data_IF_847497776263
#
_entry.id   IF_847497776263
#
_cell.length_a   1.000
_cell.length_b   1.000
_cell.length_c   1.000
_cell.angle_alpha   90.00
_cell.angle_beta   90.00
_cell.angle_gamma   90.00
#
_symmetry.space_group_name_H-M   'P 1'
#
loop_
_entity.id
_entity.type
_entity.pdbx_description
1 polymer ?
#
# COMPACT_ATOMS: atom_id res chain seq x y z
N UNK A 1 26.62 -34.03 9.67
CA UNK A 1 25.73 -33.42 9.88
C UNK A 1 26.03 -32.54 10.42
N UNK A 2 25.71 -30.83 9.28
CA UNK A 2 25.59 -29.50 9.97
C UNK A 2 24.41 -28.80 10.11
N UNK A 3 24.97 -28.14 11.67
CA UNK A 3 24.09 -27.78 12.63
C UNK A 3 23.48 -26.33 12.23
N UNK A 4 22.26 -26.40 11.59
CA UNK A 4 21.39 -24.82 11.30
C UNK A 4 22.08 -23.72 12.36
N UNK A 5 22.70 -22.83 11.39
CA UNK A 5 22.23 -21.48 12.15
C UNK A 5 21.44 -21.07 12.97
N UNK A 6 21.45 -20.23 13.99
CA UNK A 6 20.36 -20.19 15.42
C UNK A 6 19.67 -19.35 14.39
N UNK A 7 19.66 -18.15 13.53
CA UNK A 7 19.03 -17.53 12.98
C UNK A 7 18.31 -18.54 11.83
N UNK A 8 18.32 -19.14 11.85
CA UNK A 8 17.57 -20.57 10.36
C UNK A 8 16.16 -20.74 11.56
N UNK A 9 16.39 -20.72 12.93
CA UNK A 9 15.70 -21.77 13.79
C UNK A 9 14.54 -20.22 14.18
N UNK A 10 15.48 -18.99 14.37
CA UNK A 10 14.04 -17.98 14.50
C UNK A 10 13.09 -17.67 13.16
N UNK A 11 13.71 -17.99 12.21
CA UNK A 11 12.85 -17.76 10.92
C UNK A 11 11.57 -18.78 10.77
N UNK A 12 12.36 -20.43 11.01
CA UNK A 12 11.57 -21.83 10.39
C UNK A 12 10.40 -21.23 12.03
N UNK A 13 10.86 -20.95 13.38
CA UNK A 13 9.56 -20.87 14.37
C UNK A 13 8.52 -20.13 14.05
N UNK A 14 8.77 -18.74 13.34
CA UNK A 14 7.36 -18.23 13.07
C UNK A 14 6.45 -18.50 11.50
N UNK A 15 6.80 -20.09 11.27
CA UNK A 15 5.69 -20.51 10.37
C UNK A 15 4.38 -20.62 11.71
N UNK A 16 3.92 -19.48 12.53
CA UNK A 16 3.00 -19.77 12.34
C UNK A 16 1.60 -20.01 11.34
N UNK A 17 0.93 -21.05 11.39
CA UNK A 17 -0.45 -21.52 10.76
C UNK A 17 -0.36 -19.91 9.51
N UNK A 18 -0.63 -20.15 7.93
CA UNK A 18 -1.04 -19.02 7.29
C UNK A 18 -2.28 -18.26 8.16
N UNK A 19 -2.28 -17.36 8.15
CA UNK A 19 -3.26 -16.54 8.75
C UNK A 19 -4.26 -16.18 7.79
N UNK A 20 -5.43 -16.77 7.85
CA UNK A 20 -6.37 -16.38 6.76
C UNK A 20 -7.12 -15.03 6.70
N UNK A 21 -6.15 -14.14 5.83
CA UNK A 21 -6.90 -12.69 6.01
C UNK A 21 -8.15 -13.15 5.12
N UNK A 22 -9.17 -12.09 6.08
CA UNK A 22 -10.42 -12.21 5.50
C UNK A 22 -10.87 -10.66 5.37
N UNK A 23 -10.76 -10.52 4.38
CA UNK A 23 -11.58 -8.70 3.27
C UNK A 23 -12.46 -8.60 4.46
N UNK A 24 -12.74 -7.56 4.96
CA UNK A 24 -13.83 -6.65 5.79
C UNK A 24 -14.73 -6.17 4.91
N UNK A 25 -14.87 -6.54 3.08
CA UNK A 25 -15.65 -6.36 2.07
C UNK A 25 -16.83 -7.66 2.57
N UNK A 26 -17.87 -7.30 2.08
CA UNK A 26 -19.25 -8.21 2.47
C UNK A 26 -19.07 -8.53 0.46
N UNK A 27 -18.79 -10.19 0.36
CA UNK A 27 -18.73 -9.92 -1.27
C UNK A 27 -20.13 -10.43 -1.63
N UNK A 28 -20.73 -9.69 -2.66
CA UNK A 28 -21.70 -9.70 -3.53
C UNK A 28 -20.94 -9.72 -5.12
N UNK A 29 -20.93 -11.16 -5.61
CA UNK A 29 -20.25 -11.16 -6.86
C UNK A 29 -20.35 -9.89 -7.88
N UNK A 30 -19.61 -9.18 -8.52
CA UNK A 30 -19.48 -7.93 -9.54
C UNK A 30 -18.89 -6.43 -8.76
N UNK A 31 -19.67 -6.32 -7.47
CA UNK A 31 -19.09 -4.95 -7.44
C UNK A 31 -18.38 -4.76 -6.27
N UNK A 32 -17.03 -4.29 -6.91
CA UNK A 32 -15.93 -4.10 -5.65
C UNK A 32 -16.06 -3.74 -4.39
N UNK A 33 -16.54 -3.90 -3.42
CA UNK A 33 -17.69 -3.01 -1.86
C UNK A 33 -16.03 -2.72 -0.77
N UNK A 34 -15.60 -1.68 -1.10
CA UNK A 34 -15.02 -1.38 0.15
C UNK A 34 -15.38 -1.40 1.56
N UNK A 35 -14.68 -1.83 2.40
CA UNK A 35 -14.94 -1.53 3.56
C UNK A 35 -15.25 -0.49 4.45
N UNK A 36 -16.02 -0.41 5.06
CA UNK A 36 -16.79 1.34 5.61
C UNK A 36 -15.34 1.00 6.69
N UNK A 37 -15.27 3.07 6.87
CA UNK A 37 -14.14 3.43 7.89
C UNK A 37 -15.02 4.01 8.96
N UNK A 38 -14.33 3.46 9.87
CA UNK A 38 -14.50 3.35 11.88
C UNK A 38 -14.06 4.57 12.13
N UNK A 39 -14.99 5.70 12.29
CA UNK A 39 -14.31 6.98 12.80
C UNK A 39 -15.95 7.52 14.03
N UNK A 40 -15.13 8.11 15.32
CA UNK A 40 -16.35 8.84 15.82
C UNK A 40 -17.34 7.63 16.64
N UNK A 41 -17.08 6.52 16.41
CA UNK A 41 -18.26 5.82 17.05
C UNK A 41 -19.19 5.18 15.52
N UNK A 42 -19.09 5.68 14.45
CA UNK A 42 -19.71 5.39 12.69
C UNK A 42 -19.12 4.92 11.98
N UNK A 43 -19.28 3.91 11.47
CA UNK A 43 -19.12 2.79 10.45
C UNK A 43 -19.66 4.06 8.87
N UNK A 44 -18.72 4.82 8.80
CA UNK A 44 -18.38 5.55 7.89
C UNK A 44 -18.47 4.47 5.92
N UNK A 45 -19.10 5.33 4.99
CA UNK A 45 -19.12 5.23 3.25
C UNK A 45 -17.70 6.47 3.05
N UNK A 46 -17.01 5.39 2.02
CA UNK A 46 -16.16 6.64 1.45
C UNK A 46 -16.39 8.03 0.93
N UNK A 47 -17.96 8.28 0.76
CA UNK A 47 -18.19 9.22 0.40
C UNK A 47 -17.92 10.31 1.46
N UNK A 48 -19.13 9.82 2.29
CA UNK A 48 -19.07 10.31 3.97
C UNK A 48 -17.86 10.99 4.68
N UNK A 49 -17.00 9.79 4.57
CA UNK A 49 -15.67 10.13 5.00
C UNK A 49 -14.78 11.12 3.96
N UNK A 50 -14.71 11.33 2.55
CA UNK A 50 -14.24 12.15 2.06
C UNK A 50 -15.12 13.54 2.23
N UNK A 51 -16.37 13.77 2.00
CA UNK A 51 -17.02 14.93 2.13
C UNK A 51 -16.59 15.46 3.96
N UNK A 52 -16.62 14.88 5.07
CA UNK A 52 -16.55 15.05 6.10
C UNK A 52 -14.98 15.50 6.39
N UNK A 53 -13.95 14.82 5.73
CA UNK A 53 -12.78 15.81 5.38
C UNK A 53 -12.53 16.49 4.92
N UNK A 54 -13.22 17.04 3.35
CA UNK A 54 -13.61 18.38 2.76
C UNK A 54 -14.06 19.34 3.33
N UNK A 55 -14.80 19.32 4.87
CA UNK A 55 -15.67 20.14 5.23
C UNK A 55 -15.06 20.70 6.04
N UNK A 56 -14.40 20.00 6.81
CA UNK A 56 -13.56 20.31 8.45
C UNK A 56 -12.08 20.32 8.39
N UNK A 57 -11.56 19.75 7.42
CA UNK A 57 -10.20 19.88 7.22
C UNK A 57 -9.43 20.39 5.59
N UNK A 58 -10.46 20.74 4.77
CA UNK A 58 -9.85 21.30 3.13
C UNK A 58 -8.61 21.96 3.81
N UNK A 59 -8.39 22.34 3.62
CA UNK A 59 -7.13 23.60 4.33
C UNK A 59 -6.36 23.31 5.28
N UNK A 60 -6.27 22.29 5.70
CA UNK A 60 -5.24 21.81 6.96
C UNK A 60 -4.64 20.31 5.78
N UNK A 61 -5.32 19.83 5.03
CA UNK A 61 -4.79 18.73 4.27
C UNK A 61 -3.73 19.34 2.97
N UNK A 62 -3.11 20.60 3.11
CA UNK A 62 -2.11 21.05 2.25
C UNK A 62 0.01 20.61 2.76
N UNK A 63 -0.61 20.13 3.86
CA UNK A 63 0.64 19.84 4.51
C UNK A 63 1.66 18.94 4.09
N UNK A 64 2.73 18.45 3.92
CA UNK A 64 3.51 17.52 3.32
C UNK A 64 3.57 16.22 3.95
N UNK A 65 2.74 15.22 2.90
CA UNK A 65 2.50 13.99 3.22
C UNK A 65 1.72 13.65 4.30
N UNK A 66 0.48 13.54 4.51
CA UNK A 66 -0.49 13.17 5.90
C UNK A 66 -0.37 12.03 5.60
N UNK A 67 0.43 11.33 7.12
CA UNK A 67 0.22 10.12 7.27
C UNK A 67 -1.20 9.79 7.41
N UNK A 68 -1.71 8.54 7.28
CA UNK A 68 -2.35 7.70 7.40
C UNK A 68 -3.28 7.69 9.01
N UNK A 69 -2.45 7.46 10.18
CA UNK A 69 -2.48 7.74 11.13
C UNK A 69 -3.36 9.45 11.90
N UNK A 70 -2.46 10.51 10.61
CA UNK A 70 -3.21 11.85 10.84
C UNK A 70 -4.01 11.94 9.78
N UNK A 71 -4.64 11.39 9.16
CA UNK A 71 -5.79 11.33 8.56
C UNK A 71 -7.10 10.25 9.13
N UNK A 72 -6.28 9.65 10.13
CA UNK A 72 -7.49 8.88 11.21
C UNK A 72 -8.14 9.71 12.20
N UNK A 73 -6.96 10.58 12.69
CA UNK A 73 -7.35 11.89 13.46
C UNK A 73 -8.16 13.11 12.89
N UNK A 74 -7.54 13.35 12.02
CA UNK A 74 -9.06 14.32 11.30
C UNK A 74 -9.78 13.85 11.18
N UNK A 75 -10.41 12.95 10.53
CA UNK A 75 -11.89 12.00 10.31
C UNK A 75 -12.32 11.71 11.91
N UNK A 76 -11.87 11.65 12.63
CA UNK A 76 -12.51 11.13 13.87
C UNK A 76 -12.86 12.86 14.81
N UNK A 77 -12.08 14.13 14.36
CA UNK A 77 -12.52 15.00 14.82
C UNK A 77 -13.61 15.69 13.80
N UNK A 78 -13.41 15.87 12.38
CA UNK A 78 -14.34 15.88 11.50
C UNK A 78 -16.05 15.35 11.99
N UNK A 79 -16.26 13.85 12.18
CA UNK A 79 -17.42 13.16 12.62
C UNK A 79 -17.76 13.61 13.82
N UNK A 80 -16.88 14.08 14.79
CA UNK A 80 -17.25 14.71 16.42
C UNK A 80 -17.39 16.18 16.25
N UNK A 81 -17.69 16.83 15.50
CA UNK A 81 -17.71 18.53 14.76
C UNK A 81 -18.87 18.51 13.92
N UNK A 82 -19.46 17.47 12.71
CA UNK A 82 -19.95 17.63 12.48
C UNK A 82 -21.35 16.62 12.69
N UNK A 83 -20.80 15.28 13.59
CA UNK A 83 -21.99 14.80 14.33
C UNK A 83 -23.09 14.43 13.15
N UNK A 84 -24.08 13.16 13.77
CA UNK A 84 -24.81 12.35 12.35
C UNK A 84 -25.06 13.00 11.44
N UNK A 85 -26.08 13.99 11.84
CA UNK A 85 -27.29 14.87 10.55
C UNK A 85 -26.30 16.05 10.06
N UNK A 86 -25.40 16.50 10.73
CA UNK A 86 -24.19 17.07 9.63
C UNK A 86 -23.35 16.35 8.14
N UNK A 87 -23.34 15.52 8.78
CA UNK A 87 -22.68 14.13 8.18
C UNK A 87 -23.34 13.85 7.01
N UNK A 88 -24.70 13.72 6.79
CA UNK A 88 -25.44 13.64 5.81
C UNK A 88 -25.76 14.51 5.01
N UNK A 89 -26.11 15.85 5.56
CA UNK A 89 -25.90 16.90 4.95
C UNK A 89 -24.63 17.16 3.87
N UNK A 90 -23.47 17.22 4.24
CA UNK A 90 -22.14 17.41 4.15
C UNK A 90 -21.88 16.19 2.60
N UNK A 91 -22.75 15.27 3.04
CA UNK A 91 -21.87 14.18 2.02
C UNK A 91 -23.25 14.33 0.99
N UNK A 92 -24.24 14.60 0.81
CA UNK A 92 -25.30 14.66 -0.48
C UNK A 92 -25.04 16.11 -0.91
N UNK A 93 -24.36 17.44 -0.33
CA UNK A 93 -23.71 18.33 -1.41
C UNK A 93 -22.62 17.77 -1.30
N UNK A 94 -21.52 17.15 -1.09
CA UNK A 94 -20.13 16.82 -1.43
C UNK A 94 -20.37 15.92 -3.03
N UNK A 95 -21.44 15.23 -2.78
CA UNK A 95 -21.47 14.01 -4.25
C UNK A 95 -21.54 15.12 -5.43
N UNK A 96 -22.22 16.09 -5.49
CA UNK A 96 -22.32 17.13 -6.42
C UNK A 96 -21.17 17.70 -7.26
N UNK A 97 -19.94 17.89 -6.08
CA UNK A 97 -18.46 18.73 -6.81
C UNK A 97 -17.72 17.69 -7.68
N UNK A 98 -17.90 18.40 -8.83
CA UNK A 98 -17.17 18.13 -9.81
C UNK A 98 -15.71 18.18 -9.95
N UNK A 99 -14.65 17.19 -10.57
CA UNK A 99 -13.39 17.80 -10.35
C UNK A 99 -12.87 18.77 -10.96
N UNK A 100 -13.42 19.06 -11.73
CA UNK A 100 -12.82 20.26 -12.36
C UNK A 100 -13.12 21.96 -11.74
N UNK A 101 -14.09 21.67 -11.09
CA UNK A 101 -14.00 22.69 -10.14
C UNK A 101 -13.74 22.39 -8.55
N UNK A 102 -13.54 21.41 -7.86
CA UNK A 102 -13.15 21.04 -6.74
C UNK A 102 -12.05 20.41 -6.83
N UNK A 103 -10.38 20.66 -7.41
CA UNK A 103 -9.75 19.91 -6.96
C UNK A 103 -9.31 19.00 -5.46
N UNK A 104 -9.72 19.81 -4.32
CA UNK A 104 -9.65 19.28 -2.83
C UNK A 104 -10.53 18.16 -2.75
N UNK A 105 -11.73 18.24 -3.54
CA UNK A 105 -13.23 17.08 -3.23
C UNK A 105 -11.91 15.58 -3.91
N UNK A 106 -11.50 15.76 -4.86
CA UNK A 106 -10.49 14.70 -5.35
C UNK A 106 -9.62 14.47 -4.41
N UNK A 107 -9.08 14.89 -3.54
CA UNK A 107 -7.88 14.41 -2.86
C UNK A 107 -8.77 14.35 -1.62
N UNK A 108 -9.44 14.55 -0.89
CA UNK A 108 -10.41 14.19 -0.26
C UNK A 108 -10.96 12.78 -0.49
N UNK A 109 -11.05 12.46 -1.50
CA UNK A 109 -11.80 10.95 -2.03
C UNK A 109 -10.95 10.07 -2.34
N UNK A 110 -9.31 10.35 -2.74
CA UNK A 110 -8.75 9.63 -2.56
C UNK A 110 -8.11 9.44 -1.06
N UNK A 111 -7.93 10.09 -0.22
CA UNK A 111 -7.37 10.46 1.44
C UNK A 111 -8.49 9.59 1.83
N UNK A 112 -9.99 9.40 1.51
CA UNK A 112 -10.99 8.40 2.28
C UNK A 112 -10.93 6.81 1.39
N UNK A 113 -10.53 6.86 0.27
CA UNK A 113 -10.30 5.64 0.05
C UNK A 113 -8.86 5.24 0.26
N UNK A 114 -7.98 5.93 0.84
CA UNK A 114 -6.65 5.41 1.54
C UNK A 114 -6.94 4.70 3.21
N UNK A 115 -7.75 5.12 3.59
CA UNK A 115 -8.45 5.23 5.08
C UNK A 115 -9.41 3.88 5.05
N UNK A 116 -10.05 3.47 3.55
CA UNK A 116 -10.70 2.55 3.69
C UNK A 116 -9.71 1.01 3.18
N UNK A 117 -8.21 1.17 2.54
CA UNK A 117 -7.86 0.76 2.53
C UNK A 117 -7.19 0.22 3.49
N UNK A 118 -6.87 1.00 4.63
CA UNK A 118 -5.86 0.37 5.66
C UNK A 118 -7.49 -0.38 6.22
N UNK A 119 -8.25 0.00 6.24
CA UNK A 119 -9.52 -0.92 6.95
C UNK A 119 -9.18 -2.41 6.31
N UNK A 120 -8.87 -2.23 5.02
CA UNK A 120 -8.97 -3.64 4.09
C UNK A 120 -9.50 -5.10 5.01
N UNK A 121 -8.61 -5.18 6.02
CA UNK A 121 -8.71 -6.57 6.61
C UNK A 121 -9.04 -6.28 7.85
N UNK A 122 -9.88 -7.67 8.14
CA UNK A 122 -10.36 -7.56 9.44
C UNK A 122 -9.25 -7.50 10.57
N UNK A 123 -9.24 -6.81 11.48
CA UNK A 123 -8.38 -7.30 12.49
C UNK A 123 -6.66 -6.72 12.18
N UNK A 124 -6.74 -6.33 10.76
CA UNK A 124 -5.30 -6.03 10.89
C UNK A 124 -5.02 -4.90 10.04
N UNK A 125 -3.55 -3.91 10.22
CA UNK A 125 -3.58 -2.94 9.54
C UNK A 125 -2.99 -3.16 8.10
N UNK A 126 -3.48 -2.54 6.95
CA UNK A 126 -3.61 -2.87 5.60
C UNK A 126 -2.56 -1.48 5.06
N UNK A 127 -1.65 -1.76 3.83
CA UNK A 127 -1.31 -0.51 3.15
C UNK A 127 -1.30 -1.44 1.90
N UNK A 128 -0.73 -0.19 0.68
CA UNK A 128 -0.15 0.09 -0.37
C UNK A 128 1.15 -0.79 -0.13
N UNK A 129 2.10 -1.64 -1.56
CA UNK A 129 3.02 -1.46 -1.04
C UNK A 129 3.73 -0.17 -1.51
N UNK A 130 5.19 -0.11 -1.03
CA UNK A 130 5.99 0.96 -1.14
C UNK A 130 6.57 0.68 -2.74
N UNK A 131 6.98 1.97 -3.51
CA UNK A 131 7.30 1.72 -4.67
C UNK A 131 9.11 0.85 -4.46
N UNK A 132 9.52 0.97 -3.57
CA UNK A 132 10.89 0.11 -2.99
C UNK A 132 10.59 -1.21 -3.06
N UNK A 133 9.45 -1.99 -2.10
CA UNK A 133 8.77 -2.83 -1.81
C UNK A 133 8.71 -3.56 -3.52
N UNK A 134 7.60 -2.74 -4.28
CA UNK A 134 7.37 -3.33 -5.61
C UNK A 134 8.52 -3.72 -6.57
N UNK A 135 9.39 -2.51 -6.67
CA UNK A 135 10.47 -3.01 -7.20
C UNK A 135 11.64 -4.04 -7.18
N UNK A 136 11.67 -4.01 -5.48
CA UNK A 136 12.61 -5.43 -5.26
C UNK A 136 11.64 -6.66 -5.64
N UNK A 137 10.37 -7.05 -5.32
CA UNK A 137 9.21 -7.84 -5.65
C UNK A 137 9.72 -7.98 -7.36
N UNK A 138 9.67 -6.89 -7.95
CA UNK A 138 9.88 -7.48 -9.42
C UNK A 138 11.33 -7.67 -9.56
N UNK A 139 12.22 -7.43 -8.99
CA UNK A 139 13.84 -7.72 -9.25
C UNK A 139 13.32 -9.39 -9.23
N UNK A 140 13.30 -9.21 -7.77
CA UNK A 140 13.23 -11.02 -7.52
C UNK A 140 12.21 -12.15 -8.00
N UNK A 141 11.16 -11.54 -9.22
CA UNK A 141 10.53 -11.96 -10.16
C UNK A 141 11.36 -12.49 -11.66
N UNK A 142 10.70 -13.63 -12.49
CA UNK A 142 11.97 -13.70 -13.88
C UNK A 142 11.16 -12.72 -14.40
N UNK A 143 10.64 -11.61 -14.25
CA UNK A 143 10.83 -10.58 -15.22
C UNK A 143 11.64 -10.26 -15.91
N UNK A 144 11.88 -10.24 -17.27
CA UNK A 144 12.96 -9.87 -18.32
C UNK A 144 14.21 -10.41 -17.86
N UNK A 145 14.39 -12.03 -17.34
CA UNK A 145 16.04 -12.20 -16.59
C UNK A 145 16.47 -12.78 -17.94
N UNK A 146 15.90 -13.26 -18.73
CA UNK A 146 16.61 -13.60 -20.48
C UNK A 146 16.19 -12.92 -21.57
N UNK A 147 15.26 -11.29 -21.46
CA UNK A 147 15.42 -10.94 -22.45
C UNK A 147 17.13 -10.23 -23.01
N UNK A 148 17.42 -10.56 -23.94
CA UNK A 148 18.84 -10.71 -24.19
C UNK A 148 18.47 -9.25 -25.25
N UNK A 149 17.34 -8.54 -25.51
CA UNK A 149 17.66 -7.42 -26.37
C UNK A 149 16.32 -7.37 -26.53
N UNK A 150 15.49 -5.65 -26.29
CA UNK A 150 14.80 -5.28 -26.55
C UNK A 150 13.13 -5.36 -26.04
N UNK A 151 12.76 -3.71 -26.11
CA UNK A 151 11.11 -3.70 -25.95
C UNK A 151 10.49 -4.55 -25.39
N UNK A 152 10.14 -3.68 -23.52
CA UNK A 152 9.21 -4.10 -22.73
C UNK A 152 7.51 -3.96 -23.53
N UNK A 153 7.58 -5.43 -23.63
CA UNK A 153 5.92 -5.74 -24.12
C UNK A 153 4.82 -5.89 -23.16
N UNK A 154 5.46 -5.96 -21.96
CA UNK A 154 4.22 -6.53 -20.79
C UNK A 154 3.23 -5.09 -20.52
N UNK A 155 1.67 -5.83 -21.02
CA UNK A 155 0.98 -4.56 -20.11
C UNK A 155 1.06 -4.49 -18.32
N UNK A 156 0.63 -3.59 -17.95
CA UNK A 156 0.09 -3.39 -16.35
C UNK A 156 -0.11 -4.51 -15.49
N UNK A 157 -0.67 -5.00 -16.23
CA UNK A 157 -1.70 -6.59 -15.47
C UNK A 157 -0.35 -7.56 -14.88
N UNK A 158 0.66 -7.90 -16.52
CA UNK A 158 1.69 -8.73 -16.48
C UNK A 158 2.85 -8.33 -15.50
N UNK A 159 3.06 -7.10 -15.18
CA UNK A 159 3.58 -6.45 -14.33
C UNK A 159 3.70 -6.73 -13.01
N UNK A 160 1.82 -6.46 -12.86
CA UNK A 160 1.72 -6.43 -11.67
C UNK A 160 1.58 -7.90 -11.03
N UNK A 161 1.46 -9.48 -12.23
CA UNK A 161 1.26 -10.64 -11.77
C UNK A 161 2.93 -10.92 -11.63
N UNK A 162 4.10 -10.10 -11.92
CA UNK A 162 5.51 -10.57 -11.87
C UNK A 162 5.83 -9.99 -10.51
N UNK A 163 5.33 -8.87 -9.89
CA UNK A 163 5.26 -8.36 -8.99
C UNK A 163 4.52 -9.29 -7.74
N UNK A 164 3.27 -9.69 -7.75
CA UNK A 164 2.79 -10.94 -7.41
C UNK A 164 4.00 -11.83 -6.71
N UNK A 165 4.36 -12.15 -8.04
CA UNK A 165 5.15 -13.61 -7.82
C UNK A 165 6.53 -13.57 -7.80
N UNK A 166 7.28 -12.54 -7.25
CA UNK A 166 8.28 -11.98 -6.77
C UNK A 166 8.40 -11.95 -5.23
N UNK A 167 7.30 -11.14 -4.91
CA UNK A 167 6.80 -11.00 -3.67
C UNK A 167 6.74 -12.25 -3.07
N UNK A 168 6.41 -13.41 -3.32
CA UNK A 168 5.72 -14.68 -3.06
C UNK A 168 7.07 -15.34 -2.68
N UNK A 169 8.28 -15.06 -3.29
CA UNK A 169 9.40 -15.88 -3.20
C UNK A 169 10.27 -15.68 -1.85
N UNK A 170 9.80 -14.27 -1.11
CA UNK A 170 10.59 -14.00 0.38
C UNK A 170 9.16 -13.95 1.06
N UNK A 171 9.65 -13.80 2.58
CA UNK A 171 8.81 -13.19 3.36
C UNK A 171 8.67 -11.93 3.46
N UNK A 172 6.84 -11.61 3.96
CA UNK A 172 6.83 -10.35 3.82
C UNK A 172 7.19 -9.18 4.38
N UNK A 173 8.36 -10.01 5.43
CA UNK A 173 9.55 -9.11 6.34
C UNK A 173 10.66 -8.80 5.82
N UNK A 174 10.77 -9.69 5.03
CA UNK A 174 12.21 -9.83 4.06
C UNK A 174 12.06 -8.58 2.83
N UNK A 175 10.67 -9.00 1.97
CA UNK A 175 10.25 -7.83 0.81
C UNK A 175 10.64 -6.27 1.72
N UNK A 176 9.75 -5.96 2.69
CA UNK A 176 9.75 -4.79 3.64
C UNK A 176 11.51 -4.54 3.59
N UNK A 177 12.25 -4.83 4.48
CA UNK A 177 13.58 -4.83 4.17
C UNK A 177 14.39 -4.40 3.03
N UNK A 178 14.21 -5.37 2.40
CA UNK A 178 14.52 -5.28 0.88
C UNK A 178 14.11 -4.36 0.42
N UNK A 179 12.81 -3.94 -0.06
CA UNK A 179 12.46 -2.45 -0.41
C UNK A 179 12.82 -1.28 -0.09
N UNK A 180 12.89 -1.20 1.48
CA UNK A 180 14.18 0.20 2.20
C UNK A 180 15.10 0.36 1.45
N UNK A 181 15.79 -0.80 1.73
CA UNK A 181 17.60 -0.86 1.22
C UNK A 181 17.44 -0.62 -0.18
N UNK A 182 16.38 -1.26 -0.82
CA UNK A 182 16.49 -0.65 -2.54
C UNK A 182 16.69 0.39 -2.78
N UNK A 183 15.76 0.98 -2.11
CA UNK A 183 15.42 2.60 -2.19
C UNK A 183 16.52 3.61 -2.03
N UNK A 184 17.02 3.37 -0.68
CA UNK A 184 18.28 3.64 0.17
C UNK A 184 19.47 3.86 -0.62
N UNK A 185 19.41 2.71 -1.33
CA UNK A 185 20.93 2.13 -2.13
C UNK A 185 20.87 2.33 -3.82
N UNK A 186 19.72 3.06 -4.38
CA UNK A 186 19.40 3.95 -5.25
C UNK A 186 19.36 5.14 -5.77
N UNK A 187 18.89 5.67 -4.09
CA UNK A 187 18.87 7.29 -3.98
C UNK A 187 19.99 7.99 -3.46
N UNK A 188 20.92 7.06 -3.04
CA UNK A 188 22.22 7.56 -2.79
C UNK A 188 21.99 8.26 -1.38
N UNK A 189 21.30 8.18 -0.62
CA UNK A 189 20.72 9.09 0.56
C UNK A 189 21.04 8.95 1.94
N UNK A 190 21.33 7.23 2.08
CA UNK A 190 21.48 7.12 3.44
C UNK A 190 22.85 6.28 3.54
N UNK A 191 23.45 5.88 4.24
CA UNK A 191 24.51 4.74 5.45
C UNK A 191 23.12 3.82 5.51
N UNK A 192 23.80 2.84 4.71
CA UNK A 192 22.39 1.63 5.01
C UNK A 192 22.99 0.85 6.11
N UNK A 193 22.50 0.25 7.53
CA UNK A 193 22.87 -0.46 8.75
C UNK A 193 23.03 -1.58 8.13
N UNK A 194 24.88 -2.10 8.86
CA UNK A 194 25.44 -3.06 8.33
C UNK A 194 24.94 -4.67 8.37
N UNK A 195 24.15 -4.64 9.07
CA UNK A 195 23.21 -5.87 9.20
C UNK A 195 21.79 -6.13 7.79
N UNK A 196 21.81 -5.27 7.29
CA UNK A 196 20.68 -5.03 6.08
C UNK A 196 20.87 -5.15 4.71
N UNK A 197 22.13 -4.74 4.34
CA UNK A 197 23.29 -4.79 3.48
C UNK A 197 23.24 -6.53 2.90
N UNK A 198 23.69 -7.24 3.86
CA UNK A 198 23.81 -8.79 3.20
C UNK A 198 22.82 -9.37 2.90
N UNK A 199 21.51 -9.29 3.03
CA UNK A 199 20.44 -9.74 2.65
C UNK A 199 20.15 -8.93 1.44
N UNK A 200 20.07 -7.92 0.95
CA UNK A 200 20.36 -7.26 -0.02
C UNK A 200 21.01 -7.66 -1.12
N UNK A 201 22.95 -8.02 -0.67
CA UNK A 201 23.35 -8.42 -1.74
C UNK A 201 23.08 -9.56 -2.08
N UNK A 202 22.43 -10.53 -1.28
CA UNK A 202 22.18 -11.93 -1.50
C UNK A 202 21.34 -12.11 -2.55
N UNK A 203 20.13 -11.30 -1.85
CA UNK A 203 18.71 -11.61 -2.44
C UNK A 203 18.76 -10.64 -3.85
N UNK A 204 19.44 -9.58 -4.38
CA UNK A 204 18.96 -9.02 -5.49
C UNK A 204 20.78 -8.28 -5.92
N UNK A 205 21.61 -8.90 -6.08
CA UNK A 205 23.06 -9.09 -6.08
C UNK A 205 22.98 -7.67 -8.03
N UNK A 206 22.03 -8.08 -8.76
CA UNK A 206 22.67 -7.20 -9.55
C UNK A 206 21.67 -5.84 -10.14
N UNK A 207 22.65 -4.87 -9.77
CA UNK A 207 22.54 -3.31 -9.42
C UNK A 207 21.21 -2.32 -11.00
N UNK A 208 22.34 -3.16 -11.83
CA UNK A 208 21.19 -3.03 -13.30
C UNK A 208 19.53 -3.33 -13.16
N UNK A 209 19.70 -4.53 -13.13
CA UNK A 209 18.34 -4.67 -12.82
C UNK A 209 17.67 -4.36 -11.78
N UNK A 210 17.81 -4.07 -10.60
CA UNK A 210 17.68 -3.20 -9.71
C UNK A 210 17.03 -2.24 -9.88
N UNK A 211 18.08 -1.08 -10.27
CA UNK A 211 17.45 0.06 -10.69
C UNK A 211 16.69 -0.03 -12.25
N UNK A 212 16.64 -0.90 -13.05
CA UNK A 212 15.70 -0.97 -14.55
C UNK A 212 14.06 -1.08 -13.61
N UNK A 213 14.22 -2.45 -12.51
CA UNK A 213 12.77 -2.72 -12.17
C UNK A 213 12.16 -1.05 -10.85
N UNK A 214 13.26 -0.30 -10.45
CA UNK A 214 13.00 0.77 -9.86
C UNK A 214 11.92 1.59 -10.93
N UNK A 215 12.80 2.19 -11.77
CA UNK A 215 12.61 3.07 -12.82
C UNK A 215 11.28 2.92 -13.60
N UNK A 216 11.02 1.38 -13.71
CA UNK A 216 9.74 0.92 -14.26
C UNK A 216 8.58 0.70 -13.15
N UNK A 217 8.73 0.59 -12.24
CA UNK A 217 7.57 0.90 -11.16
C UNK A 217 7.62 2.48 -10.92
N UNK A 218 8.69 3.21 -10.63
CA UNK A 218 8.24 4.63 -10.87
C UNK A 218 7.72 5.56 -12.08
N UNK A 219 7.96 4.83 -13.22
CA UNK A 219 6.67 5.41 -14.34
C UNK A 219 5.17 5.85 -13.87
N UNK A 220 4.89 5.61 -13.01
CA UNK A 220 3.38 6.23 -13.09
C UNK A 220 2.28 5.30 -13.96
N UNK A 221 2.95 3.44 -14.29
CA UNK A 221 2.33 2.78 -14.98
C UNK A 221 1.27 2.50 -13.53
N UNK A 222 -0.70 2.17 -13.65
CA UNK A 222 -1.45 1.73 -13.09
C UNK A 222 -1.19 0.47 -12.77
N UNK A 223 -0.32 0.03 -11.95
CA UNK A 223 0.20 -1.81 -12.08
C UNK A 223 -0.85 -1.95 -10.92
N UNK A 224 -1.51 -2.61 -10.76
CA UNK A 224 -2.46 -3.82 -9.49
C UNK A 224 -1.37 -4.11 -8.89
N UNK A 225 -1.12 -3.74 -7.57
CA UNK A 225 -0.25 -4.14 -6.47
C UNK A 225 -1.08 -5.05 -5.42
N UNK A 226 -0.10 -6.31 -4.70
CA UNK A 226 -1.06 -6.51 -3.55
C UNK A 226 -0.83 -5.71 -2.74
N UNK A 227 -1.74 -5.79 -1.74
CA UNK A 227 -1.39 -4.80 -0.54
C UNK A 227 -0.25 -5.58 0.71
N UNK A 228 0.01 -5.16 1.10
CA UNK A 228 0.68 -5.65 3.14
C UNK A 228 0.00 -5.41 3.94
N UNK A 229 -0.32 -6.98 4.73
CA UNK A 229 -1.20 -6.30 5.54
C UNK A 229 -0.33 -6.94 7.25
N UNK A 230 -0.59 -6.25 7.88
CA UNK A 230 0.16 -6.44 9.46
C UNK A 230 -0.83 -7.08 10.33
N UNK A 231 -0.61 -8.32 10.83
CA UNK A 231 -1.71 -9.20 12.05
C UNK A 231 -1.74 -8.17 13.41
N UNK A 232 -2.44 -8.12 14.39
CA UNK A 232 -2.46 -7.83 15.81
C UNK A 232 -0.88 -8.22 16.38
N UNK A 233 -0.40 -9.25 16.17
CA UNK A 233 -0.02 -10.19 16.26
C UNK A 233 2.05 -9.05 15.85
N UNK A 234 1.99 -8.43 15.38
CA UNK A 234 2.80 -7.99 14.10
C UNK A 234 3.09 -9.05 12.99
N UNK A 235 2.74 -9.76 12.41
CA UNK A 235 3.26 -10.29 11.64
C UNK A 235 2.74 -10.13 10.01
N UNK A 236 3.74 -9.89 9.22
CA UNK A 236 3.22 -9.07 7.84
C UNK A 236 3.03 -9.83 7.02
N UNK A 237 1.96 -9.80 6.28
CA UNK A 237 1.63 -11.13 5.00
C UNK A 237 1.40 -9.94 3.63
N UNK A 238 1.11 -10.83 2.43
CA UNK A 238 0.74 -10.45 1.57
C UNK A 238 -0.60 -10.27 1.27
N UNK A 239 -1.67 -9.44 1.00
CA UNK A 239 -2.64 -9.44 0.95
C UNK A 239 -3.34 -9.55 -0.90
N UNK A 240 -4.31 -9.46 -0.96
CA UNK A 240 -5.31 -9.13 -2.11
C UNK A 240 -4.99 -8.14 -2.96
N UNK A 241 -4.83 -7.63 -4.03
CA UNK A 241 -4.73 -6.19 -4.93
C UNK A 241 -6.22 -5.84 -5.08
N UNK A 242 -5.93 -4.65 -4.02
CA UNK A 242 -7.33 -3.49 -4.25
C UNK A 242 -8.09 -3.23 -5.54
N UNK A 243 -9.23 -2.95 -5.81
CA UNK A 243 -9.77 -2.31 -6.63
C UNK A 243 -9.38 -0.93 -6.98
N UNK A 244 -9.12 -0.34 -8.56
CA UNK A 244 -8.38 0.45 -8.52
C UNK A 244 -9.25 2.16 -7.88
N UNK A 245 -8.14 3.03 -7.36
CA UNK A 245 -8.63 4.13 -6.51
C UNK A 245 -9.27 5.40 -7.29
N UNK A 246 -9.98 6.25 -7.19
CA UNK A 246 -10.21 7.57 -7.99
C UNK A 246 -9.18 8.30 -8.67
N UNK A 247 -9.80 8.62 -9.98
CA UNK A 247 -8.40 8.85 -10.72
C UNK A 247 -7.97 8.22 -11.67
N UNK A 248 -7.84 6.87 -10.88
CA UNK A 248 -7.04 5.35 -11.60
C UNK A 248 -5.62 5.98 -10.81
N UNK A 249 -5.60 6.46 -9.70
CA UNK A 249 -4.55 7.18 -9.23
C UNK A 249 -3.71 5.73 -8.41
N UNK A 250 -2.43 5.32 -8.47
CA UNK A 250 -2.31 4.19 -7.68
C UNK A 250 -1.09 5.25 -7.49
N UNK A 251 -1.09 6.32 -6.77
CA UNK A 251 -0.07 6.96 -5.99
C UNK A 251 1.15 5.73 -5.23
N UNK A 252 2.12 5.69 -5.48
CA UNK A 252 2.79 4.52 -4.49
C UNK A 252 3.68 5.68 -3.48
N UNK A 253 3.31 4.99 -2.21
CA UNK A 253 4.25 6.20 -1.26
C UNK A 253 5.93 5.87 -1.26
N UNK A 254 6.63 6.41 -0.90
CA UNK A 254 8.33 6.19 -0.75
C UNK A 254 8.44 5.57 0.39
N UNK A 255 7.84 6.05 1.41
CA UNK A 255 7.21 5.40 2.81
C UNK A 255 6.59 4.59 3.21
N UNK A 256 6.57 3.88 4.24
CA UNK A 256 5.67 2.73 4.96
C UNK A 256 5.13 3.71 5.90
N UNK A 257 3.78 3.63 5.75
CA UNK A 257 2.16 4.13 6.14
C UNK A 257 1.27 2.93 6.46
N UNK A 258 1.50 2.43 7.70
CA UNK A 258 0.17 1.54 8.30
C UNK A 258 -0.63 2.18 8.86
#
# INVERSE_FOLDING_TARGET
MSTLHPLYRQAASAARRPLTLVPAASRLPGQGQMPSIRAGGWDLSREEAAAALFETSADELELPSLSTGLLSTLLERAVTELGGTGLLEVAETFSTFEVAEFPEADDCRWFAYRLALAAWYTNADARPMTLGEAAAALALSDHDRHAATGTHTGGARMLGWHVRQGAARVPATALVRLGRTLTAALARTAVVRPGSTWLYHQALPDHNRNRRCLDLIRSGRPIPLPMLARTPEGALTLGAVPPPGPGNRWTRSTTEEW
#
